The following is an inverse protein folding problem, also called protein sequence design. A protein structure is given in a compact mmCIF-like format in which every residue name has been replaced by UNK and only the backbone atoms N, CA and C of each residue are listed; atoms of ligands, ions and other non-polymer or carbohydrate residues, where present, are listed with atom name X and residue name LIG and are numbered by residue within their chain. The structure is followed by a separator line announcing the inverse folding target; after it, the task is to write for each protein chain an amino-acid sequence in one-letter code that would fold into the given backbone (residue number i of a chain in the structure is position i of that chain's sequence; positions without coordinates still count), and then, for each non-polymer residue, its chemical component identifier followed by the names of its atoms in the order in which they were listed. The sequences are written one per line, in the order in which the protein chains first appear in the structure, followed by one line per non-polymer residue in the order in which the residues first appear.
data_IF_783145667015
#
_entry.id   IF_783145667015
#
_cell.length_a   1.000
_cell.length_b   1.000
_cell.length_c   1.000
_cell.angle_alpha   90.00
_cell.angle_beta   90.00
_cell.angle_gamma   90.00
#
_symmetry.space_group_name_H-M   'P 1'
#
loop_
_entity.id
_entity.type
_entity.pdbx_description
1 polymer ?
#
# COMPACT_ATOMS: atom_id res chain seq x y z
N UNK A 1 17.95 3.33 -6.04
CA UNK A 1 16.77 2.72 -6.50
C UNK A 1 16.12 3.27 -4.85
N UNK A 2 14.67 4.19 -5.07
CA UNK A 2 14.14 4.53 -4.37
C UNK A 2 13.02 3.25 -3.91
N UNK A 3 12.95 3.25 -3.10
CA UNK A 3 11.67 1.84 -2.26
C UNK A 3 11.02 2.82 -1.28
N UNK A 4 9.52 2.82 -1.48
CA UNK A 4 8.39 2.89 -0.13
C UNK A 4 7.99 1.89 0.65
N UNK A 5 8.73 1.38 1.18
CA UNK A 5 8.30 0.37 2.22
C UNK A 5 6.83 0.54 2.77
N UNK A 6 6.13 -0.07 3.16
CA UNK A 6 4.65 -0.02 3.54
C UNK A 6 4.04 -0.98 4.30
N UNK A 7 3.88 -0.77 5.66
CA UNK A 7 3.36 -2.03 6.84
C UNK A 7 1.64 -1.20 7.25
N UNK A 8 0.95 -2.21 7.32
CA UNK A 8 -0.46 -2.41 7.25
C UNK A 8 -0.89 -3.48 8.70
N UNK A 9 0.52 -4.16 9.45
CA UNK A 9 -0.20 -5.43 10.42
C UNK A 9 -0.58 -4.71 11.57
N UNK A 10 -1.56 -4.84 12.40
CA UNK A 10 -2.42 -4.27 13.16
C UNK A 10 -1.75 -5.07 14.54
N UNK A 11 -0.94 -6.15 14.29
CA UNK A 11 -0.78 -6.88 15.70
C UNK A 11 0.91 -6.44 15.42
N UNK A 12 1.53 -5.71 14.84
CA UNK A 12 3.15 -5.24 14.98
C UNK A 12 4.36 -5.60 14.73
N UNK A 13 5.04 -6.27 15.94
CA UNK A 13 5.89 -7.21 15.97
C UNK A 13 5.35 -8.49 16.39
N UNK A 14 4.60 -8.98 16.88
CA UNK A 14 3.70 -9.77 17.52
C UNK A 14 3.48 -10.81 16.44
N UNK A 15 3.50 -10.48 15.68
CA UNK A 15 2.96 -11.84 13.79
C UNK A 15 3.37 -11.57 12.62
N UNK A 16 4.99 -11.35 13.10
CA UNK A 16 6.33 -11.41 11.55
C UNK A 16 6.39 -10.71 10.39
N UNK A 17 5.02 -9.57 10.16
CA UNK A 17 4.35 -9.15 9.33
C UNK A 17 5.22 -7.86 8.98
N UNK A 18 5.62 -7.71 9.71
CA UNK A 18 7.00 -6.49 9.40
C UNK A 18 8.07 -6.71 9.30
N UNK A 19 8.44 -8.02 9.91
CA UNK A 19 9.43 -8.90 9.63
C UNK A 19 9.58 -9.39 8.18
N UNK A 20 8.38 -9.94 8.01
CA UNK A 20 8.20 -10.22 6.17
C UNK A 20 8.61 -9.15 5.13
N UNK A 21 7.89 -7.68 5.27
CA UNK A 21 8.21 -7.15 4.85
C UNK A 21 9.09 -6.19 4.42
N UNK A 22 10.46 -6.48 5.28
CA UNK A 22 11.71 -5.68 6.09
C UNK A 22 12.57 -6.99 5.18
N UNK A 23 11.71 -8.51 5.47
CA UNK A 23 13.09 -9.13 4.39
C UNK A 23 12.96 -9.30 2.96
N UNK A 24 11.73 -9.06 2.95
CA UNK A 24 11.35 -8.65 1.32
C UNK A 24 12.20 -7.75 0.63
N UNK A 25 12.06 -6.54 1.38
CA UNK A 25 12.91 -5.57 0.43
C UNK A 25 14.11 -5.49 0.74
N UNK A 26 14.58 -6.43 2.20
CA UNK A 26 15.89 -6.60 1.78
C UNK A 26 16.91 -7.82 0.90
N UNK A 27 15.40 -8.38 0.61
CA UNK A 27 16.33 -9.49 -0.28
C UNK A 27 16.11 -8.98 -1.86
N UNK A 28 15.33 -7.92 -2.24
CA UNK A 28 15.26 -7.53 -3.48
C UNK A 28 16.20 -5.91 -3.92
N UNK A 29 16.47 -5.30 -2.69
CA UNK A 29 17.39 -4.73 -3.48
C UNK A 29 18.76 -5.01 -1.85
N UNK A 30 20.28 -5.07 -1.71
CA UNK A 30 21.01 -4.61 -1.43
C UNK A 30 21.25 -3.74 -0.72
N UNK A 31 20.75 -3.26 0.72
CA UNK A 31 20.72 -1.88 1.64
C UNK A 31 21.69 -0.51 1.25
N UNK A 32 23.09 -1.05 0.68
CA UNK A 32 24.17 -0.41 0.01
C UNK A 32 23.54 0.71 -1.18
N UNK A 33 22.37 -0.03 -1.94
CA UNK A 33 22.07 0.86 -2.94
C UNK A 33 20.42 1.19 -2.76
N UNK A 34 19.83 1.01 -2.27
CA UNK A 34 18.33 1.41 -1.46
C UNK A 34 18.31 3.00 -0.86
N UNK A 35 17.84 3.99 -1.25
CA UNK A 35 17.11 4.63 -0.35
C UNK A 35 15.29 4.49 0.17
N UNK A 36 15.68 4.33 1.30
CA UNK A 36 13.95 3.68 1.71
C UNK A 36 13.60 4.34 2.85
N UNK A 37 12.24 4.56 2.18
CA UNK A 37 11.29 5.56 3.24
C UNK A 37 10.37 4.51 3.28
N UNK A 38 10.42 4.36 4.73
CA UNK A 38 9.46 3.54 5.48
C UNK A 38 8.27 4.10 6.66
N UNK A 39 7.19 3.36 5.80
CA UNK A 39 5.47 3.90 6.65
C UNK A 39 4.88 2.73 7.45
N UNK A 40 4.81 2.84 8.79
CA UNK A 40 4.02 1.97 9.23
C UNK A 40 2.24 2.92 9.99
N UNK A 41 1.46 2.39 8.85
CA UNK A 41 0.02 2.71 9.28
C UNK A 41 -0.25 2.02 10.15
N UNK A 42 0.09 0.82 10.91
CA UNK A 42 -0.56 0.58 12.42
C UNK A 42 0.23 1.03 13.73
N UNK A 43 1.25 1.80 13.56
CA UNK A 43 2.03 2.33 14.37
C UNK A 43 1.56 4.19 14.63
N UNK A 44 1.80 4.79 13.44
CA UNK A 44 1.34 6.04 13.31
C UNK A 44 0.12 5.75 12.19
N UNK A 45 -1.29 5.72 12.61
CA UNK A 45 -2.47 5.58 12.06
C UNK A 45 -2.76 6.98 11.41
N UNK A 46 -3.72 6.93 10.54
CA UNK A 46 -3.93 7.98 9.86
C UNK A 46 -5.33 8.05 9.72
N UNK A 47 -5.54 9.26 10.72
CA UNK A 47 -7.70 9.59 10.38
C UNK A 47 -8.13 8.99 9.70
N UNK A 48 -9.48 9.06 9.64
CA UNK A 48 -10.05 8.39 8.37
C UNK A 48 -10.27 10.49 7.50
N UNK A 49 -10.67 9.70 6.50
CA UNK A 49 -10.93 11.01 5.67
C UNK A 49 -12.51 11.35 5.92
N UNK A 50 -12.47 12.72 6.53
CA UNK A 50 -13.62 13.66 7.07
C UNK A 50 -13.89 14.40 5.72
N UNK A 51 -15.29 15.29 5.87
CA UNK A 51 -15.83 16.45 4.92
C UNK A 51 -14.89 17.47 4.36
N UNK A 52 -14.79 17.92 6.06
CA UNK A 52 -13.90 19.14 5.59
C UNK A 52 -12.47 18.87 5.02
N UNK A 53 -11.75 17.59 5.35
CA UNK A 53 -10.50 17.04 4.98
C UNK A 53 -10.08 16.85 3.13
N UNK A 54 -11.76 16.00 2.66
CA UNK A 54 -12.12 15.48 0.95
C UNK A 54 -12.44 17.10 0.40
N UNK A 55 -12.62 18.08 0.88
CA UNK A 55 -13.17 19.16 0.24
C UNK A 55 -11.77 20.46 0.22
N UNK A 56 -11.10 19.34 1.64
CA UNK A 56 -9.83 20.55 1.15
C UNK A 56 -8.54 19.90 0.32
N UNK A 57 -9.11 18.72 0.15
CA UNK A 57 -8.08 17.88 -1.01
C UNK A 57 -8.62 18.12 -2.46
N UNK A 58 -10.04 18.39 -2.73
CA UNK A 58 -10.61 18.59 -3.80
C UNK A 58 -10.79 20.18 -4.51
N UNK A 59 -9.74 21.24 -3.16
CA UNK A 59 -9.69 22.51 -3.33
C UNK A 59 -10.76 22.76 -3.56
N UNK A 60 -12.19 22.65 -2.92
CA UNK A 60 -13.39 22.74 -2.85
C UNK A 60 -13.75 23.46 -1.44
N UNK A 61 -13.32 24.51 -1.08
CA UNK A 61 -13.54 25.35 0.69
C UNK A 61 -13.86 26.35 0.23
N UNK A 62 -15.15 27.00 0.94
CA UNK A 62 -15.18 28.46 1.37
C UNK A 62 -15.24 28.79 2.71
N UNK A 63 -15.38 30.21 3.10
CA UNK A 63 -15.97 30.50 4.50
C UNK A 63 -16.25 29.68 5.29
N UNK A 64 -17.50 28.81 4.96
CA UNK A 64 -18.00 28.00 6.12
C UNK A 64 -17.35 26.22 5.85
N UNK A 65 -16.63 26.42 5.30
CA UNK A 65 -15.77 25.28 5.89
C UNK A 65 -14.26 25.33 6.23
N UNK A 66 -14.52 25.47 7.75
CA UNK A 66 -12.96 25.56 8.70
C UNK A 66 -12.01 25.11 8.15
N UNK A 67 -11.07 25.28 6.88
CA UNK A 67 -9.65 25.02 7.13
C UNK A 67 -9.11 25.34 8.52
N UNK A 68 -9.44 24.73 9.12
CA UNK A 68 -8.53 25.24 11.11
C UNK A 68 -6.89 24.00 10.62
N UNK A 69 -6.11 24.26 11.58
CA UNK A 69 -4.55 24.13 12.19
C UNK A 69 -4.63 22.12 11.77
N UNK A 70 -5.59 21.27 12.23
CA UNK A 70 -5.82 20.06 12.33
C UNK A 70 -6.30 19.34 10.46
N UNK A 71 -6.78 19.84 10.07
CA UNK A 71 -7.19 19.83 8.50
C UNK A 71 -6.43 19.94 7.36
N UNK A 72 -5.44 21.07 7.63
CA UNK A 72 -4.19 21.71 6.96
C UNK A 72 -2.85 20.30 7.39
N UNK A 73 -2.72 20.29 8.46
CA UNK A 73 -1.82 19.45 8.76
C UNK A 73 -1.91 17.79 8.26
N UNK A 74 -3.78 17.28 7.90
CA UNK A 74 -4.10 16.57 7.31
C UNK A 74 -4.07 16.04 5.70
N UNK A 75 -4.19 17.72 5.47
CA UNK A 75 -3.75 17.69 3.88
C UNK A 75 -2.33 17.78 3.44
N UNK A 76 -1.54 18.45 4.02
CA UNK A 76 0.08 18.48 4.07
C UNK A 76 0.07 16.93 4.54
N UNK A 77 0.06 16.39 5.39
CA UNK A 77 0.03 14.66 5.60
C UNK A 77 -0.21 13.97 4.32
N UNK A 78 -1.63 14.04 3.89
CA UNK A 78 -1.85 13.65 2.18
C UNK A 78 -1.13 13.84 1.41
N UNK A 79 -0.72 15.01 1.02
CA UNK A 79 0.44 15.52 -0.15
C UNK A 79 1.58 14.64 0.29
N UNK A 80 1.86 14.41 1.53
CA UNK A 80 3.47 13.87 1.79
C UNK A 80 3.14 12.51 1.33
N UNK A 81 2.33 11.66 1.68
CA UNK A 81 2.06 10.02 1.37
C UNK A 81 1.97 10.29 -0.02
N UNK A 82 1.35 10.86 -1.03
CA UNK A 82 1.02 11.09 -2.53
C UNK A 82 2.63 10.98 -3.13
N UNK A 83 3.01 11.95 -2.45
CA UNK A 83 4.90 12.72 -2.75
C UNK A 83 5.92 10.54 -2.87
N UNK A 84 5.85 10.46 -1.57
CA UNK A 84 6.73 9.50 -1.18
C UNK A 84 6.09 7.89 -2.22
N UNK A 85 4.79 7.92 -2.42
CA UNK A 85 4.45 6.97 -3.83
C UNK A 85 4.81 7.47 -4.93
N UNK A 86 5.28 8.82 -5.42
CA UNK A 86 4.97 9.11 -6.63
C UNK A 86 6.75 9.09 -7.41
N UNK A 87 7.12 9.47 -5.65
CA UNK A 87 8.94 9.20 -5.57
C UNK A 87 9.90 8.26 -5.87
N UNK A 88 9.25 7.01 -5.48
CA UNK A 88 9.42 5.53 -5.28
C UNK A 88 9.69 4.98 -6.75
N UNK A 89 10.78 3.94 -7.02
CA UNK A 89 11.01 3.26 -8.19
C UNK A 89 10.08 1.93 -7.42
N UNK A 90 9.65 1.41 -6.50
CA UNK A 90 9.39 0.48 -5.95
C UNK A 90 8.74 0.84 -4.48
N UNK A 91 7.32 0.39 -4.87
CA UNK A 91 6.61 0.29 -3.67
C UNK A 91 6.74 -0.90 -3.04
N UNK A 92 6.67 -1.48 -1.87
CA UNK A 92 6.86 -2.53 -1.31
C UNK A 92 5.39 -2.40 -0.12
N UNK A 93 4.28 -2.61 -0.43
CA UNK A 93 3.02 -2.43 0.48
C UNK A 93 2.28 -3.70 1.22
N UNK A 94 2.26 -3.84 2.29
CA UNK A 94 1.72 -4.87 2.90
C UNK A 94 -0.04 -5.10 2.57
N UNK A 95 -0.97 -5.65 2.66
CA UNK A 95 -1.91 -5.74 2.43
C UNK A 95 -2.80 -6.93 2.32
N UNK A 96 -2.40 -7.38 4.00
CA UNK A 96 -2.91 -8.85 4.55
C UNK A 96 -4.88 -9.09 4.27
N UNK A 97 -5.76 -9.89 4.16
CA UNK A 97 -6.27 -10.14 3.84
C UNK A 97 -7.35 -10.00 5.38
N UNK A 98 -7.88 -9.14 6.10
CA UNK A 98 -8.58 -8.64 7.28
C UNK A 98 -9.99 -8.81 6.93
N UNK A 99 -10.63 -9.67 7.76
CA UNK A 99 -11.73 -9.56 7.45
C UNK A 99 -12.82 -9.52 6.10
N UNK A 100 -12.45 -10.40 5.26
CA UNK A 100 -12.58 -10.37 3.79
C UNK A 100 -12.17 -9.03 2.92
N UNK A 101 -11.16 -8.14 3.62
CA UNK A 101 -10.80 -7.36 2.74
C UNK A 101 -9.57 -6.60 3.44
N UNK A 102 -8.90 -5.14 2.98
CA UNK A 102 -7.81 -5.03 3.34
C UNK A 102 -7.88 -4.38 4.94
N UNK A 103 -6.89 -4.37 5.48
CA UNK A 103 -6.94 -3.43 6.67
C UNK A 103 -7.38 -1.77 6.73
N UNK A 104 -7.99 -1.27 7.99
CA UNK A 104 -8.46 0.00 7.58
C UNK A 104 -7.57 1.10 7.78
N UNK A 105 -6.41 0.92 8.23
CA UNK A 105 -5.32 1.96 8.10
C UNK A 105 -4.88 2.20 6.52
N UNK A 106 -5.19 0.58 5.91
CA UNK A 106 -4.52 1.03 4.34
C UNK A 106 -5.57 1.51 3.99
N UNK A 107 -6.87 1.01 4.06
CA UNK A 107 -8.03 2.40 3.59
C UNK A 107 -7.65 3.52 3.61
N UNK A 108 -7.42 3.92 4.61
CA UNK A 108 -7.57 5.44 5.41
C UNK A 108 -6.11 5.78 4.29
N UNK A 109 -5.14 5.32 3.99
CA UNK A 109 -3.72 5.54 3.08
C UNK A 109 -4.04 5.68 1.45
N UNK A 110 -5.17 4.60 1.25
CA UNK A 110 -5.68 4.68 -0.51
C UNK A 110 -6.45 5.51 -0.41
N UNK A 111 -7.28 5.69 0.16
CA UNK A 111 -8.51 7.23 0.11
C UNK A 111 -7.72 8.51 -0.25
N UNK A 112 -6.54 8.64 0.69
CA UNK A 112 -5.61 9.84 0.28
C UNK A 112 -5.34 9.87 -0.76
N UNK A 113 -4.34 8.97 -1.17
CA UNK A 113 -3.44 8.92 -2.20
C UNK A 113 -4.31 8.52 -3.87
N UNK A 114 -5.09 8.13 -3.41
CA UNK A 114 -5.73 7.92 -5.03
C UNK A 114 -7.44 9.14 -4.99
N UNK A 115 -6.93 9.53 -4.50
CA UNK A 115 -8.12 11.03 -4.64
C UNK A 115 -6.98 11.89 -5.40
N UNK A 116 -5.66 11.85 -4.45
CA UNK A 116 -5.34 13.09 -5.29
C UNK A 116 -4.37 12.69 -6.38
N UNK A 117 -4.17 11.31 -6.77
CA UNK A 117 -3.07 10.83 -8.06
C UNK A 117 -4.41 11.31 -9.21
N UNK A 118 -5.86 10.88 -9.16
CA UNK A 118 -6.48 11.26 -9.91
C UNK A 118 -6.87 12.64 -9.84
N UNK A 119 -6.38 13.73 -9.07
CA UNK A 119 -6.24 15.03 -9.36
C UNK A 119 -5.19 15.55 -10.10
N UNK A 120 -4.02 14.09 -10.08
CA UNK A 120 -3.18 15.03 -10.99
C UNK A 120 -4.03 14.72 -12.55
N UNK A 121 -4.46 14.23 -12.72
CA UNK A 121 -4.59 14.47 -14.18
C UNK A 121 -4.13 12.93 -15.04
N UNK A 122 -4.38 12.16 -16.11
CA UNK A 122 -4.19 11.03 -16.48
C UNK A 122 -2.91 11.23 -16.52
N UNK A 123 -2.34 12.19 -17.80
CA UNK A 123 -1.25 12.00 -18.10
C UNK A 123 0.12 12.45 -17.53
N UNK A 124 0.06 13.23 -16.55
CA UNK A 124 0.68 13.85 -15.46
C UNK A 124 0.73 12.86 -14.75
N UNK A 125 -0.09 12.06 -14.34
CA UNK A 125 0.11 10.28 -13.12
C UNK A 125 0.86 9.58 -13.82
N UNK A 126 -0.14 9.16 -15.53
CA UNK A 126 1.29 8.19 -16.28
C UNK A 126 2.19 8.57 -16.21
N UNK A 127 3.02 9.84 -16.60
CA UNK A 127 4.29 10.17 -16.87
C UNK A 127 5.45 9.93 -15.11
N UNK A 128 4.47 10.51 -13.81
CA UNK A 128 5.03 10.32 -12.51
C UNK A 128 5.06 9.18 -12.50
N UNK A 129 4.05 8.01 -13.44
CA UNK A 129 4.33 6.51 -12.45
C UNK A 129 5.33 5.43 -13.56
N UNK A 130 5.55 6.19 -14.49
CA UNK A 130 6.22 5.45 -15.51
C UNK A 130 7.09 4.51 -15.15
N UNK A 131 7.74 3.36 -15.39
CA UNK A 131 8.52 2.41 -14.43
C UNK A 131 8.42 2.03 -13.09
N UNK A 132 7.65 2.76 -12.47
CA UNK A 132 7.65 2.08 -11.18
C UNK A 132 6.95 1.15 -11.28
N UNK A 133 7.31 -0.06 -10.56
CA UNK A 133 6.98 -1.13 -9.51
C UNK A 133 6.17 -1.07 -8.63
N UNK A 134 5.29 -2.18 -8.41
CA UNK A 134 4.33 -2.46 -6.99
C UNK A 134 4.49 -3.63 -6.77
N UNK A 135 4.69 -4.12 -5.75
CA UNK A 135 5.08 -5.58 -4.70
C UNK A 135 4.02 -5.46 -3.47
N UNK A 136 2.92 -5.96 -3.82
CA UNK A 136 1.61 -6.33 -3.10
C UNK A 136 1.90 -7.46 -1.98
N UNK A 137 2.54 -7.72 -0.73
CA UNK A 137 2.66 -8.59 0.02
C UNK A 137 1.13 -8.79 0.72
N UNK A 138 0.57 -10.09 0.18
CA UNK A 138 -0.90 -10.66 0.42
C UNK A 138 -0.83 -11.95 1.67
N UNK A 139 -1.27 -12.01 2.58
CA UNK A 139 -1.33 -13.06 3.34
C UNK A 139 -2.65 -13.16 3.67
N UNK A 140 -2.78 -14.68 3.80
CA UNK A 140 -4.30 -15.71 3.93
C UNK A 140 -3.70 -16.58 5.48
N UNK A 141 -4.77 -17.08 5.97
CA UNK A 141 -5.02 -18.27 6.74
C UNK A 141 -4.10 -19.36 5.64
N UNK A 142 -4.03 -20.51 6.53
CA UNK A 142 -3.02 -21.47 6.61
C UNK A 142 -3.34 -22.07 4.85
N UNK A 143 -2.30 -22.96 4.23
CA UNK A 143 -2.57 -23.47 2.96
C UNK A 143 -3.41 -24.22 2.86
N UNK A 144 -3.77 -24.83 3.64
CA UNK A 144 -4.66 -26.10 4.00
C UNK A 144 -6.56 -25.49 4.02
N UNK A 145 -6.28 -24.08 4.22
CA UNK A 145 -7.61 -23.13 3.95
C UNK A 145 -8.76 -23.72 2.81
N UNK A 146 -10.29 -24.26 3.49
CA UNK A 146 -10.92 -24.23 2.56
C UNK A 146 -11.71 -23.72 1.16
N UNK A 147 -11.82 -24.28 -0.25
CA UNK A 147 -11.87 -23.61 -1.21
C UNK A 147 -12.68 -21.88 -1.25
N UNK A 148 -13.58 -21.97 0.08
CA UNK A 148 -14.15 -20.79 -0.23
C UNK A 148 -13.29 -19.62 -0.06
N UNK A 149 -12.00 -20.11 1.07
CA UNK A 149 -11.59 -18.93 1.60
C UNK A 149 -10.33 -18.58 0.41
N UNK A 150 -9.54 -19.73 -0.17
CA UNK A 150 -8.75 -19.56 -1.53
C UNK A 150 -9.57 -18.37 -2.75
N UNK A 151 -11.04 -18.73 -2.55
CA UNK A 151 -11.49 -17.74 -3.64
C UNK A 151 -11.44 -16.52 -3.02
N UNK A 152 -11.87 -15.89 -1.45
CA UNK A 152 -11.75 -15.15 -1.17
C UNK A 152 -9.96 -14.41 -1.65
N UNK A 153 -9.38 -15.13 -0.94
CA UNK A 153 -8.11 -14.19 -1.49
C UNK A 153 -7.42 -14.01 -2.79
N UNK A 154 -8.18 -14.79 -3.89
CA UNK A 154 -8.06 -14.42 -4.99
C UNK A 154 -8.56 -13.21 -5.51
N UNK A 155 -10.01 -13.09 -5.61
CA UNK A 155 -10.93 -11.89 -5.05
C UNK A 155 -10.09 -10.72 -4.77
N UNK A 156 -9.76 -10.75 -3.22
CA UNK A 156 -8.75 -9.83 -2.71
C UNK A 156 -7.65 -9.09 -3.41
N UNK A 157 -6.86 -10.24 -4.39
CA UNK A 157 -5.69 -9.70 -5.08
C UNK A 157 -6.28 -8.79 -6.31
N UNK A 158 -7.30 -9.81 -7.02
CA UNK A 158 -7.32 -9.33 -8.37
C UNK A 158 -8.70 -7.87 -7.33
N UNK A 159 -9.21 -7.79 -6.61
CA UNK A 159 -9.70 -6.31 -6.36
C UNK A 159 -8.43 -5.22 -6.36
N UNK A 160 -7.45 -5.32 -5.38
CA UNK A 160 -6.39 -4.28 -5.10
C UNK A 160 -5.62 -4.03 -6.91
N UNK A 161 -4.92 -5.18 -7.26
CA UNK A 161 -4.89 -4.74 -8.80
C UNK A 161 -5.50 -4.07 -10.02
N UNK A 162 -7.11 -3.98 -9.75
CA UNK A 162 -8.01 -3.33 -10.31
C UNK A 162 -7.64 -1.54 -9.74
N UNK A 163 -7.63 -1.54 -8.44
CA UNK A 163 -7.65 -0.52 -8.12
C UNK A 163 -5.86 0.51 -8.41
N UNK A 164 -4.90 -0.35 -8.69
CA UNK A 164 -3.85 0.02 -9.03
C UNK A 164 -3.67 0.58 -10.08
N UNK A 165 -4.08 -0.71 -11.02
CA UNK A 165 -4.56 -0.31 -12.48
C UNK A 165 -5.31 0.61 -12.70
N UNK A 166 -6.34 1.34 -11.70
CA UNK A 166 -6.73 2.47 -12.50
C UNK A 166 -6.29 3.95 -12.49
N UNK A 167 -4.98 3.41 -11.77
CA UNK A 167 -4.36 4.77 -11.11
C UNK A 167 -3.40 5.04 -12.15
N UNK A 168 -3.02 3.80 -13.31
CA UNK A 168 -1.75 3.18 -14.35
C UNK A 168 -0.80 2.57 -14.18
N UNK A 169 -0.97 2.06 -12.63
CA UNK A 169 -0.09 1.07 -12.69
C UNK A 169 -0.46 -0.58 -13.15
N UNK A 170 0.23 -0.63 -14.25
CA UNK A 170 0.06 -1.41 -15.32
C UNK A 170 -0.05 -3.10 -14.94
N UNK A 171 0.85 -3.35 -13.74
CA UNK A 171 1.24 -4.63 -13.75
C UNK A 171 1.76 -4.83 -12.21
N UNK A 172 0.81 -4.37 -11.15
CA UNK A 172 1.08 -4.84 -9.80
C UNK A 172 1.20 -6.44 -9.65
N UNK A 173 2.60 -6.39 -8.94
CA UNK A 173 3.16 -7.73 -8.41
C UNK A 173 2.59 -8.04 -7.07
N UNK A 174 2.69 -9.94 -7.14
CA UNK A 174 2.05 -10.51 -5.71
C UNK A 174 3.32 -10.91 -5.30
N UNK A 175 3.19 -10.72 -3.77
CA UNK A 175 3.38 -12.17 -2.46
C UNK A 175 3.38 -12.88 -1.68
N UNK A 176 2.25 -13.73 -2.38
CA UNK A 176 1.13 -14.20 -1.12
C UNK A 176 2.20 -15.40 -0.09
N UNK A 177 1.92 -14.39 1.29
CA UNK A 177 2.68 -15.26 2.55
C UNK A 177 1.89 -16.00 3.26
N UNK A 178 2.10 -16.87 2.86
CA UNK A 178 1.37 -18.34 4.09
C UNK A 178 1.72 -17.99 5.59
N UNK A 179 0.52 -18.97 6.13
CA UNK A 179 0.88 -19.00 7.81
C UNK A 179 0.94 -20.39 7.95
N UNK A 180 1.94 -21.07 8.68
CA UNK A 180 2.10 -22.71 9.51
C UNK A 180 0.61 -22.34 9.88
N UNK A 181 0.84 -23.88 10.46
CA UNK A 181 -0.23 -24.24 11.37
C UNK A 181 -0.66 -23.79 12.45
N UNK A 182 0.82 -22.97 13.36
CA UNK A 182 0.42 -22.08 14.54
C UNK A 182 0.33 -20.55 13.97
N UNK A 183 -0.16 -20.04 13.03
CA UNK A 183 -0.36 -19.08 12.72
C UNK A 183 0.90 -17.79 12.26
N UNK A 184 1.84 -18.58 12.30
CA UNK A 184 3.28 -17.59 11.96
C UNK A 184 3.69 -18.01 10.40
N UNK A 185 4.38 -16.52 9.68
CA UNK A 185 4.07 -16.37 8.49
C UNK A 185 5.25 -17.20 8.05
N UNK A 186 5.13 -17.57 6.30
CA UNK A 186 5.90 -18.70 6.16
C UNK A 186 6.99 -17.64 4.39
N UNK A 187 7.73 -17.41 4.94
CA UNK A 187 8.33 -16.47 3.37
C UNK A 187 8.46 -17.64 2.63
N UNK A 188 8.07 -17.42 1.31
CA UNK A 188 8.49 -18.50 0.13
C UNK A 188 9.70 -17.91 -0.30
N UNK A 189 10.10 -19.41 -0.72
CA UNK A 189 12.09 -19.47 -0.78
C UNK A 189 12.17 -18.62 -2.15
N UNK A 190 11.26 -18.06 -2.85
CA UNK A 190 11.48 -17.21 -4.10
C UNK A 190 10.85 -16.09 -4.17
N UNK A 191 11.33 -14.49 -4.66
CA UNK A 191 10.75 -13.78 -4.80
C UNK A 191 9.86 -13.80 -5.95
N UNK A 192 8.78 -12.97 -6.36
CA UNK A 192 8.98 -13.07 -7.76
C UNK A 192 9.55 -12.20 -8.65
N UNK A 193 10.39 -13.06 -9.61
CA UNK A 193 11.65 -12.49 -10.33
C UNK A 193 10.33 -11.17 -11.23
N UNK A 194 11.61 -10.09 -11.20
CA UNK A 194 10.81 -8.82 -12.07
C UNK A 194 10.78 -9.22 -13.30
N UNK A 195 9.52 -9.22 -13.69
CA UNK A 195 8.98 -9.02 -15.60
C UNK A 195 9.44 -7.93 -15.82
N UNK A 196 10.67 -7.64 -16.29
CA UNK A 196 11.39 -6.76 -17.06
C UNK A 196 10.21 -6.45 -18.34
N UNK A 197 9.75 -5.55 -18.14
CA UNK A 197 8.65 -5.14 -18.85
C UNK A 197 9.47 -4.83 -20.16
N UNK A 198 9.20 -5.43 -21.56
CA UNK A 198 9.89 -5.39 -23.13
C UNK A 198 9.65 -4.04 -23.51
#
# INVERSE_FOLDING_TARGET
MNILQIDTCALGDSNGSRQSTAAVVARLCPAEQARIVYRDLAAAPLSHISGPLLQVLRQQWDDTIPLNAEVRAEAALSQSLLREFLDADLVVLAAPLYNFSIPSVLKAWLDRILHLAQALGADKLNAAISGKRLLLITSCCSPAAPPVQQDMMIEHEQHLARVFRHIGIAQPEFLRIATDDDGKLMMPDTLPTPTLVP
#
